data_IF_362295155111
#
_entry.id   IF_362295155111
#
_cell.length_a   1.000
_cell.length_b   1.000
_cell.length_c   1.000
_cell.angle_alpha   90.00
_cell.angle_beta   90.00
_cell.angle_gamma   90.00
#
_symmetry.space_group_name_H-M   'P 1'
#
loop_
_entity.id
_entity.type
_entity.pdbx_description
1 polymer ?
#
# COMPACT_ATOMS: atom_id res chain seq x y z
N UNK A 1 -21.95 -10.98 15.12
CA UNK A 1 -22.43 -12.24 16.03
C UNK A 1 -21.18 -13.29 15.12
N UNK A 2 -21.61 -13.86 13.80
CA UNK A 2 -20.70 -14.26 13.00
C UNK A 2 -19.44 -13.79 12.94
N UNK A 3 -19.02 -13.11 12.41
CA UNK A 3 -17.07 -12.66 12.35
C UNK A 3 -16.27 -12.83 13.39
N UNK A 4 -17.11 -12.53 14.59
CA UNK A 4 -16.52 -12.67 15.93
C UNK A 4 -16.06 -13.78 16.47
N UNK A 5 -17.04 -15.21 15.71
CA UNK A 5 -16.57 -16.39 16.24
C UNK A 5 -15.40 -16.78 14.70
N UNK A 6 -15.17 -16.72 13.66
CA UNK A 6 -14.22 -17.00 12.46
C UNK A 6 -12.91 -16.46 13.17
N UNK A 7 -12.74 -14.93 13.89
CA UNK A 7 -12.15 -14.98 14.34
C UNK A 7 -11.04 -15.52 15.43
N UNK A 8 -12.18 -16.01 16.23
CA UNK A 8 -11.65 -16.68 18.14
C UNK A 8 -11.55 -18.07 17.36
N UNK A 9 -12.11 -18.61 16.42
CA UNK A 9 -11.89 -19.72 15.23
C UNK A 9 -10.26 -19.95 14.37
N UNK A 10 -10.02 -18.68 14.45
CA UNK A 10 -9.02 -18.88 13.59
C UNK A 10 -9.10 -19.01 11.92
N UNK A 11 -10.49 -18.97 11.94
CA UNK A 11 -10.86 -19.46 10.16
C UNK A 11 -10.95 -18.20 9.26
N UNK A 12 -11.29 -16.80 9.65
CA UNK A 12 -11.14 -15.79 8.55
C UNK A 12 -9.70 -15.39 8.95
N UNK A 13 -8.74 -15.23 7.35
CA UNK A 13 -7.47 -14.76 7.42
C UNK A 13 -7.46 -13.10 7.91
N UNK A 14 -6.74 -12.88 9.42
CA UNK A 14 -6.74 -11.61 9.82
C UNK A 14 -5.22 -11.33 10.63
N UNK A 15 -4.68 -10.10 10.42
CA UNK A 15 -3.51 -10.18 11.09
C UNK A 15 -4.17 -8.95 12.97
N UNK A 16 -3.89 -9.73 13.73
CA UNK A 16 -3.93 -9.08 14.78
C UNK A 16 -2.76 -8.29 15.52
N UNK A 17 -2.84 -7.06 15.31
CA UNK A 17 -2.11 -6.28 16.21
C UNK A 17 -2.61 -5.18 17.17
N UNK A 18 -2.06 -5.29 18.25
CA UNK A 18 -2.21 -4.24 19.51
C UNK A 18 -3.82 -4.56 20.15
N UNK A 19 -3.98 -5.61 19.58
CA UNK A 19 -5.98 -6.15 20.06
C UNK A 19 -6.75 -6.04 18.92
N UNK A 20 -6.22 -5.03 17.83
CA UNK A 20 -7.53 -4.83 16.54
C UNK A 20 -6.88 -6.13 15.46
N UNK A 21 -7.74 -6.39 14.79
CA UNK A 21 -7.89 -7.15 13.55
C UNK A 21 -7.75 -6.15 12.22
N UNK A 22 -6.63 -6.76 11.50
CA UNK A 22 -7.00 -5.97 10.24
C UNK A 22 -7.25 -7.37 9.28
N UNK A 23 -7.86 -6.85 8.06
CA UNK A 23 -8.61 -7.72 6.77
C UNK A 23 -7.33 -7.16 5.66
N UNK A 24 -7.15 -8.23 4.89
CA UNK A 24 -6.29 -7.95 3.50
C UNK A 24 -7.73 -8.33 2.43
N UNK A 25 -7.98 -7.68 1.96
CA UNK A 25 -9.57 -7.61 1.22
C UNK A 25 -9.37 -8.89 0.31
N UNK A 26 -8.38 -8.71 -0.44
CA UNK A 26 -8.33 -9.70 -1.70
C UNK A 26 -7.88 -11.19 -0.78
N UNK A 27 -7.18 -11.52 0.09
CA UNK A 27 -7.45 -12.83 1.05
C UNK A 27 -8.99 -13.02 1.68
N UNK A 28 -9.45 -11.67 1.89
CA UNK A 28 -10.82 -12.04 2.17
C UNK A 28 -11.90 -12.64 1.56
N UNK A 29 -11.71 -11.62 0.84
CA UNK A 29 -12.41 -12.49 -1.16
C UNK A 29 -12.23 -13.89 -1.58
N UNK A 30 -10.58 -14.11 -1.74
CA UNK A 30 -10.48 -15.54 -2.15
C UNK A 30 -10.90 -16.99 -0.67
N UNK A 31 -10.47 -16.11 0.69
CA UNK A 31 -11.83 -17.11 1.74
C UNK A 31 -12.83 -17.29 1.82
N UNK A 32 -13.50 -16.10 1.16
CA UNK A 32 -15.02 -16.29 1.06
C UNK A 32 -15.87 -17.10 0.25
N UNK A 33 -15.08 -16.85 -1.18
CA UNK A 33 -15.06 -17.95 -2.45
C UNK A 33 -14.98 -19.41 -1.72
N UNK A 34 -13.62 -19.47 -1.07
CA UNK A 34 -13.51 -21.25 -0.94
C UNK A 34 -14.34 -21.66 0.83
N UNK A 35 -15.22 -21.10 1.01
CA UNK A 35 -15.76 -21.07 2.14
C UNK A 35 -17.52 -21.13 1.19
N UNK A 36 -17.56 -20.81 0.13
CA UNK A 36 -19.07 -21.08 -0.50
C UNK A 36 -19.74 -19.12 -0.05
N UNK A 37 -19.47 -18.44 1.04
CA UNK A 37 -20.07 -17.56 1.56
C UNK A 37 -19.88 -16.66 0.31
N UNK A 38 -21.30 -15.94 0.05
CA UNK A 38 -22.17 -15.22 -1.14
C UNK A 38 -21.62 -14.01 -0.31
N UNK A 39 -21.02 -13.21 -0.79
CA UNK A 39 -20.34 -11.46 -0.93
C UNK A 39 -21.34 -11.25 -2.34
N UNK A 40 -22.37 -9.95 -1.64
CA UNK A 40 -23.20 -9.09 -2.26
C UNK A 40 -21.85 -8.83 -3.81
N UNK A 41 -22.42 -9.14 -4.56
CA UNK A 41 -21.53 -8.71 -5.41
C UNK A 41 -21.75 -7.49 -6.69
N UNK A 42 -21.93 -5.95 -5.85
CA UNK A 42 -22.90 -5.01 -5.91
C UNK A 42 -21.13 -4.02 -6.58
N UNK A 43 -19.58 -4.22 -5.92
CA UNK A 43 -18.65 -3.80 -6.24
C UNK A 43 -17.89 -4.54 -7.45
N UNK A 44 -18.27 -5.95 -7.39
CA UNK A 44 -17.05 -6.65 -7.51
C UNK A 44 -17.63 -7.00 -9.66
N UNK A 45 -18.98 -6.96 -9.82
CA UNK A 45 -19.09 -6.64 -11.45
C UNK A 45 -18.83 -5.27 -11.89
N UNK A 46 -19.28 -4.53 -11.12
CA UNK A 46 -18.80 -3.24 -11.90
C UNK A 46 -17.22 -3.16 -12.00
N UNK A 47 -16.45 -3.71 -11.23
CA UNK A 47 -14.87 -3.66 -11.30
C UNK A 47 -14.55 -4.43 -12.27
N UNK A 48 -15.31 -5.92 -12.99
CA UNK A 48 -14.88 -6.77 -13.57
C UNK A 48 -15.11 -6.34 -14.97
N UNK A 49 -16.68 -5.62 -15.09
CA UNK A 49 -16.92 -4.76 -16.32
C UNK A 49 -16.10 -3.59 -17.07
N UNK A 50 -15.35 -3.18 -15.69
CA UNK A 50 -14.80 -1.41 -15.99
C UNK A 50 -13.35 -2.80 -16.70
N UNK A 51 -12.55 -3.79 -16.23
CA UNK A 51 -11.82 -4.05 -16.37
C UNK A 51 -12.06 -4.81 -17.54
N UNK A 52 -12.86 -5.26 -18.58
CA UNK A 52 -12.95 -5.76 -19.78
C UNK A 52 -13.32 -4.67 -20.78
N UNK A 53 -13.56 -3.32 -20.13
CA UNK A 53 -13.45 -2.27 -20.97
C UNK A 53 -12.12 -1.57 -21.61
N UNK A 54 -10.87 -1.48 -20.44
CA UNK A 54 -9.94 -0.56 -20.41
C UNK A 54 -8.60 -2.15 -20.73
N UNK A 55 -8.43 -2.20 -21.95
CA UNK A 55 -7.10 -2.69 -22.21
C UNK A 55 -5.78 -2.01 -22.55
N UNK A 56 -5.82 -0.90 -21.36
CA UNK A 56 -5.06 -0.05 -21.32
C UNK A 56 -4.80 0.70 -20.29
N UNK A 57 -4.71 -0.40 -18.97
CA UNK A 57 -4.40 0.66 -17.32
C UNK A 57 -3.49 0.98 -17.48
N UNK A 58 -3.47 2.41 -16.97
CA UNK A 58 -2.06 3.06 -16.41
C UNK A 58 -1.34 1.67 -15.42
N UNK A 59 0.40 1.76 -15.49
CA UNK A 59 1.31 0.89 -15.06
C UNK A 59 0.98 1.35 -13.39
N UNK A 60 0.71 2.78 -12.98
CA UNK A 60 0.37 2.89 -11.67
C UNK A 60 -0.64 2.61 -10.95
N UNK A 61 -1.87 2.52 -12.14
CA UNK A 61 -3.21 1.73 -11.45
C UNK A 61 -3.13 0.51 -11.55
N UNK A 62 -2.63 -0.32 -11.97
CA UNK A 62 -1.71 -1.58 -11.67
C UNK A 62 -1.12 -1.93 -10.55
N UNK A 63 -0.46 -0.79 -10.11
CA UNK A 63 0.75 -0.68 -8.80
C UNK A 63 -0.32 -0.54 -7.76
N UNK A 64 -0.96 0.51 -7.81
CA UNK A 64 -2.20 0.91 -6.32
C UNK A 64 -2.39 -0.64 -6.89
N UNK A 65 -3.23 -1.50 -6.97
CA UNK A 65 -4.30 -2.10 -6.93
C UNK A 65 -3.33 -3.27 -6.66
N UNK A 66 -2.10 -3.16 -6.78
CA UNK A 66 -1.07 -4.92 -6.62
C UNK A 66 -0.76 -4.60 -5.23
N UNK A 67 -0.69 -3.12 -4.53
CA UNK A 67 0.06 -2.65 -3.46
C UNK A 67 -0.90 -2.27 -2.08
N UNK A 68 -1.93 -2.03 -2.77
CA UNK A 68 -3.14 -1.77 -2.00
C UNK A 68 -3.47 -0.30 -0.58
N UNK A 69 -4.34 -0.11 0.14
CA UNK A 69 -3.96 0.95 0.97
C UNK A 69 -4.23 0.68 2.44
N UNK A 70 -3.78 0.82 3.24
CA UNK A 70 -3.45 0.57 4.71
C UNK A 70 -4.25 1.78 5.66
N UNK A 71 -4.93 1.45 6.69
CA UNK A 71 -5.17 2.69 7.72
C UNK A 71 -5.11 2.27 9.10
N UNK A 72 -4.88 3.39 9.44
CA UNK A 72 -4.57 3.71 11.06
C UNK A 72 -3.42 2.16 11.77
N UNK A 73 -2.34 2.56 10.53
CA UNK A 73 -1.23 1.66 10.94
C UNK A 73 -0.54 2.53 11.92
N UNK A 74 -0.32 1.48 13.03
CA UNK A 74 0.55 2.06 14.06
C UNK A 74 2.04 1.53 14.17
N UNK A 75 2.71 2.85 14.18
CA UNK A 75 4.30 2.53 14.38
C UNK A 75 4.98 3.15 14.44
N UNK A 76 5.55 3.20 15.88
CA UNK A 76 6.42 3.97 16.60
C UNK A 76 7.79 4.46 16.39
N UNK A 77 8.20 3.79 15.09
CA UNK A 77 9.54 4.51 14.64
C UNK A 77 9.37 3.67 13.41
N UNK A 78 10.27 4.43 12.63
CA UNK A 78 10.77 3.86 11.13
C UNK A 78 10.97 2.29 11.27
N UNK A 79 11.62 1.47 11.73
CA UNK A 79 12.08 0.36 11.64
C UNK A 79 10.74 -0.53 12.44
N UNK A 80 9.71 -0.46 13.53
CA UNK A 80 8.81 -0.29 13.40
C UNK A 80 7.69 -0.71 12.25
N UNK A 81 7.67 0.43 11.68
CA UNK A 81 6.80 0.85 10.28
C UNK A 81 7.09 -0.34 8.97
N UNK A 82 8.66 -0.42 8.74
CA UNK A 82 9.52 -1.69 7.93
C UNK A 82 9.22 -2.89 7.92
N UNK A 83 9.14 -3.02 9.30
CA UNK A 83 9.36 -4.70 9.65
C UNK A 83 7.74 -4.90 9.36
N UNK A 84 7.08 -4.02 9.10
CA UNK A 84 5.60 -4.73 9.71
C UNK A 84 4.89 -4.26 7.88
N UNK A 85 5.45 -3.99 6.98
CA UNK A 85 5.41 -3.73 5.74
C UNK A 85 4.90 -4.42 4.75
N UNK A 86 5.65 -5.40 4.52
CA UNK A 86 5.89 -7.20 4.17
C UNK A 86 4.83 -7.80 4.36
N UNK A 87 4.24 -8.00 5.31
CA UNK A 87 3.23 -8.96 5.79
C UNK A 87 1.68 -7.93 5.57
N UNK A 88 1.54 -6.15 5.52
CA UNK A 88 0.35 -5.91 5.27
C UNK A 88 0.49 -5.74 3.64
N UNK A 89 1.53 -6.25 2.61
CA UNK A 89 1.53 -6.16 1.31
C UNK A 89 1.06 -7.40 0.64
N UNK A 90 1.38 -8.65 2.06
CA UNK A 90 0.97 -9.50 1.62
C UNK A 90 2.51 -10.15 0.76
N UNK A 91 3.96 -10.43 1.49
CA UNK A 91 4.65 -10.53 0.23
C UNK A 91 5.08 -11.63 0.96
N UNK A 92 5.95 -12.78 -0.07
CA UNK A 92 6.71 -13.77 0.18
C UNK A 92 7.28 -13.44 1.40
N UNK A 93 7.73 -14.44 2.57
CA UNK A 93 8.48 -14.32 3.74
C UNK A 93 10.04 -13.95 3.96
N UNK A 94 10.20 -14.86 2.69
CA UNK A 94 11.87 -14.36 1.99
C UNK A 94 11.96 -13.25 1.52
N UNK A 95 11.04 -12.44 1.10
CA UNK A 95 11.05 -11.13 0.50
C UNK A 95 11.10 -9.99 1.97
N UNK A 96 10.18 -10.27 2.33
CA UNK A 96 9.89 -9.83 3.34
C UNK A 96 11.11 -9.35 4.81
N UNK A 97 11.73 -10.18 4.91
CA UNK A 97 12.79 -9.93 5.66
C UNK A 97 14.03 -9.28 5.32
N UNK A 98 14.57 -9.29 3.78
CA UNK A 98 15.27 -8.66 2.94
C UNK A 98 14.56 -7.06 2.97
N UNK A 99 13.53 -7.11 2.65
CA UNK A 99 12.96 -5.75 1.80
C UNK A 99 12.89 -4.64 3.34
N UNK A 100 12.37 -5.18 4.49
CA UNK A 100 12.53 -3.75 5.86
C UNK A 100 14.11 -3.60 6.22
N UNK A 101 14.89 -4.38 5.70
CA UNK A 101 16.45 -4.02 5.95
C UNK A 101 16.86 -3.28 4.82
N UNK A 102 16.28 -3.42 3.31
CA UNK A 102 16.43 -2.77 2.39
C UNK A 102 15.95 -1.23 2.25
N UNK A 103 14.76 -1.00 2.91
CA UNK A 103 14.25 0.18 3.07
C UNK A 103 14.98 1.29 4.48
N UNK A 104 15.27 0.16 5.26
CA UNK A 104 15.61 0.94 6.51
C UNK A 104 17.10 1.14 5.98
N UNK A 105 17.78 0.85 5.28
CA UNK A 105 19.48 0.99 4.84
C UNK A 105 18.97 1.89 3.65
N UNK A 106 18.01 2.12 3.45
CA UNK A 106 17.43 3.00 1.82
C UNK A 106 17.68 4.52 2.74
N UNK A 107 16.58 4.54 3.71
CA UNK A 107 16.26 5.77 4.68
C UNK A 107 17.03 6.58 5.10
N UNK A 108 18.46 5.60 5.80
CA UNK A 108 19.46 6.30 6.50
C UNK A 108 20.20 6.71 5.50
N UNK A 109 20.44 6.44 4.13
CA UNK A 109 21.47 7.14 3.34
C UNK A 109 20.67 8.47 2.81
N UNK A 110 19.34 8.79 2.77
CA UNK A 110 18.53 9.83 2.37
C UNK A 110 17.39 9.68 2.41
N UNK A 111 16.85 10.65 3.07
CA UNK A 111 15.25 10.59 3.67
C UNK A 111 14.21 10.31 2.23
N UNK A 112 13.54 9.51 2.37
CA UNK A 112 12.24 9.21 1.46
C UNK A 112 11.44 10.24 1.42
N UNK A 113 10.83 11.12 2.48
CA UNK A 113 10.16 11.81 3.15
C UNK A 113 10.34 13.05 1.90
N UNK A 114 8.95 13.26 1.07
CA UNK A 114 9.69 14.63 0.11
C UNK A 114 8.54 15.41 0.64
N UNK A 115 8.10 15.71 1.71
CA UNK A 115 7.63 17.38 2.58
C UNK A 115 5.85 16.70 2.58
N UNK A 116 5.45 17.93 3.18
CA UNK A 116 4.15 17.57 3.44
C UNK A 116 3.47 16.54 3.61
N UNK A 117 4.01 15.86 4.51
CA UNK A 117 3.89 15.11 5.62
C UNK A 117 3.89 13.94 5.02
N UNK A 118 4.61 13.13 3.70
CA UNK A 118 4.38 12.22 2.69
C UNK A 118 5.59 11.82 2.15
N UNK A 119 6.38 10.55 2.50
CA UNK A 119 7.27 9.66 2.43
C UNK A 119 6.97 8.68 0.77
N UNK A 120 7.82 8.22 0.27
CA UNK A 120 8.06 7.40 -0.76
C UNK A 120 9.29 6.44 -0.75
N UNK A 121 8.81 5.83 0.48
CA UNK A 121 10.19 4.52 0.73
C UNK A 121 10.22 3.49 -0.39
N UNK A 122 11.32 3.08 -0.71
CA UNK A 122 11.52 2.21 -1.80
C UNK A 122 12.86 1.21 -1.39
N UNK A 123 13.28 0.23 -2.00
CA UNK A 123 14.95 -0.45 -2.08
C UNK A 123 15.84 0.40 -3.05
N UNK A 124 17.10 -0.11 -2.42
CA UNK A 124 17.92 1.03 -2.95
C UNK A 124 17.97 -0.28 -4.69
N UNK A 125 17.69 -0.84 -4.97
CA UNK A 125 17.47 -2.07 -5.98
C UNK A 125 16.26 -2.43 -6.20
N UNK A 126 15.99 -2.89 -7.66
CA UNK A 126 14.38 -3.35 -7.92
C UNK A 126 14.49 -5.03 -7.32
N UNK A 127 13.17 -5.62 -7.08
CA UNK A 127 13.22 -6.89 -6.30
C UNK A 127 13.70 -8.00 -7.27
N UNK A 128 14.02 -7.94 -8.67
CA UNK A 128 14.12 -8.29 -9.73
C UNK A 128 12.74 -9.54 -9.92
N UNK A 129 12.92 -10.54 -10.37
CA UNK A 129 12.12 -11.69 -10.38
C UNK A 129 11.35 -12.32 -8.88
N UNK A 130 11.69 -11.82 -8.30
CA UNK A 130 10.93 -11.73 -6.79
C UNK A 130 9.67 -11.24 -6.71
N UNK A 131 9.40 -10.32 -7.42
CA UNK A 131 8.03 -9.82 -7.40
C UNK A 131 7.50 -10.09 -9.13
N UNK A 132 6.38 -10.54 -9.48
CA UNK A 132 5.99 -10.57 -10.94
C UNK A 132 5.60 -9.30 -11.02
N UNK A 133 5.34 -8.69 -10.13
CA UNK A 133 4.47 -7.19 -10.75
C UNK A 133 4.74 -5.89 -9.56
N UNK A 134 4.84 -4.89 -10.05
CA UNK A 134 5.26 -3.59 -9.26
C UNK A 134 4.26 -2.97 -8.36
N UNK A 135 4.59 -3.12 -7.28
CA UNK A 135 3.22 -2.26 -6.38
C UNK A 135 3.77 -1.36 -5.92
N UNK A 136 2.64 -0.46 -5.36
CA UNK A 136 2.67 0.93 -4.39
C UNK A 136 1.54 0.93 -3.11
N UNK A 137 2.44 0.22 -2.51
CA UNK A 137 1.12 0.16 -1.07
C UNK A 137 1.52 1.63 0.01
N UNK A 138 -0.25 1.98 -0.07
CA UNK A 138 -0.21 3.57 0.65
C UNK A 138 -0.60 2.99 2.25
N UNK A 139 -0.02 3.94 2.94
CA UNK A 139 0.23 3.52 4.28
C UNK A 139 -0.23 4.65 5.16
N UNK A 140 -1.87 4.77 5.33
CA UNK A 140 -1.90 6.14 6.53
C UNK A 140 -1.54 5.73 7.73
N UNK A 141 -0.47 6.38 8.68
CA UNK A 141 -0.17 6.48 10.32
C UNK A 141 -0.72 6.52 10.85
N UNK A 142 -1.22 5.66 12.08
CA UNK A 142 -2.04 5.81 13.70
C UNK A 142 -1.60 7.17 13.87
N UNK A 143 -0.03 7.80 14.05
CA UNK A 143 1.22 8.42 14.67
C UNK A 143 1.55 8.41 13.14
N UNK A 144 1.67 10.04 13.23
CA UNK A 144 2.53 10.78 11.67
C UNK A 144 4.44 10.58 12.85
N UNK A 145 5.02 10.18 11.37
CA UNK A 145 6.83 9.43 12.07
C UNK A 145 7.59 10.20 11.04
N UNK A 146 8.38 10.93 11.78
CA UNK A 146 9.67 11.69 11.75
C UNK A 146 10.39 11.08 10.69
N UNK A 147 10.49 11.40 9.20
CA UNK A 147 11.08 11.11 8.53
C UNK A 147 12.48 12.02 7.91
N UNK A 148 12.71 12.96 8.64
CA UNK A 148 13.77 13.68 8.30
C UNK A 148 13.20 14.22 6.98
N UNK A 149 12.52 14.79 6.80
CA UNK A 149 11.83 15.18 5.25
C UNK A 149 12.30 16.37 5.52
N UNK A 150 12.93 17.53 4.35
CA UNK A 150 12.75 18.70 4.09
C UNK A 150 13.11 19.94 4.28
N UNK A 151 11.29 19.55 4.62
CA UNK A 151 10.73 20.60 5.34
C UNK A 151 10.26 20.42 6.91
N UNK A 152 10.90 19.83 8.01
CA UNK A 152 10.52 18.96 8.82
C UNK A 152 9.00 18.72 9.78
N UNK A 153 8.55 18.56 8.59
CA UNK A 153 7.10 17.80 8.57
C UNK A 153 7.24 16.57 8.76
N UNK A 154 6.56 15.76 10.25
CA UNK A 154 6.31 14.92 10.18
C UNK A 154 4.91 13.71 9.23
N UNK A 155 5.51 12.67 8.85
CA UNK A 155 5.16 12.25 7.62
C UNK A 155 3.85 11.29 8.22
N UNK A 156 2.41 11.62 7.48
CA UNK A 156 1.31 10.85 8.04
C UNK A 156 0.37 9.97 7.40
N UNK A 157 1.75 9.60 6.03
CA UNK A 157 1.08 8.70 5.00
C UNK A 157 2.46 8.55 4.31
N UNK A 158 3.04 7.10 3.63
CA UNK A 158 3.59 6.23 3.16
C UNK A 158 3.19 5.86 2.16
N UNK A 159 3.78 5.78 1.02
CA UNK A 159 3.93 5.51 -0.40
C UNK A 159 5.35 4.59 -0.76
N UNK A 160 4.83 2.79 -0.57
CA UNK A 160 5.81 2.18 -0.21
C UNK A 160 6.02 1.62 -2.20
N UNK A 161 6.81 2.20 -2.60
CA UNK A 161 6.73 1.55 -4.35
C UNK A 161 8.13 0.22 -4.29
N UNK A 162 7.63 -0.96 -4.49
CA UNK A 162 8.34 -2.11 -5.21
C UNK A 162 8.26 -2.45 -6.54
N UNK A 163 9.19 -2.36 -7.00
CA UNK A 163 9.47 -2.62 -8.81
C UNK A 163 10.08 -4.05 -9.10
N UNK A 164 9.88 -4.76 -10.00
CA UNK A 164 10.36 -5.76 -10.85
C UNK A 164 11.61 -5.04 -11.65
N UNK A 165 12.22 -3.52 -11.58
CA UNK A 165 12.86 -3.45 -13.17
C UNK A 165 13.45 -2.13 -12.65
N UNK A 166 14.26 -1.20 -13.09
CA UNK A 166 15.00 -0.35 -13.22
C UNK A 166 13.99 0.98 -13.84
N UNK A 167 13.38 0.19 -14.93
CA UNK A 167 12.56 1.12 -16.19
C UNK A 167 11.30 1.53 -15.25
N UNK A 168 10.50 0.21 -14.52
CA UNK A 168 9.36 0.33 -14.23
C UNK A 168 9.44 1.19 -13.06
N UNK A 169 10.70 1.18 -12.21
CA UNK A 169 10.78 2.03 -10.81
C UNK A 169 11.02 3.23 -11.33
N UNK A 170 11.62 4.10 -12.32
CA UNK A 170 11.68 4.93 -12.45
C UNK A 170 10.78 5.56 -12.99
N UNK A 171 9.85 5.01 -13.70
CA UNK A 171 8.73 5.38 -14.59
C UNK A 171 7.59 5.54 -13.35
N UNK A 172 7.39 4.93 -12.84
CA UNK A 172 6.21 4.78 -11.37
C UNK A 172 6.52 5.77 -10.42
N UNK A 173 7.85 6.13 -9.76
CA UNK A 173 8.51 6.99 -9.13
C UNK A 173 8.09 8.05 -10.03
N UNK A 174 8.05 9.10 -11.39
CA UNK A 174 7.97 10.01 -11.47
C UNK A 174 6.29 9.81 -11.48
N UNK A 175 5.60 9.21 -11.83
CA UNK A 175 4.11 9.21 -12.08
C UNK A 175 4.06 9.62 -10.71
N UNK A 176 4.13 9.09 -9.50
CA UNK A 176 4.20 9.16 -8.19
C UNK A 176 4.71 10.84 -7.73
N UNK A 177 5.40 10.93 -7.87
CA UNK A 177 6.12 12.26 -7.60
C UNK A 177 4.96 13.38 -7.97
N UNK A 178 5.14 13.42 -9.37
CA UNK A 178 3.94 14.47 -10.28
C UNK A 178 2.44 14.88 -9.76
N UNK A 179 2.31 13.31 -9.36
CA UNK A 179 0.70 13.29 -8.78
C UNK A 179 0.62 13.71 -7.23
N UNK A 180 1.67 13.64 -6.17
CA UNK A 180 2.01 14.08 -5.05
C UNK A 180 2.08 15.36 -5.03
N UNK A 181 2.88 16.04 -6.06
CA UNK A 181 3.44 17.63 -5.89
C UNK A 181 1.93 18.58 -6.29
N UNK A 182 1.16 17.95 -6.14
CA UNK A 182 -0.22 18.83 -6.70
C UNK A 182 -0.64 19.33 -4.88
N UNK A 183 -0.95 20.31 -4.42
CA UNK A 183 -1.80 20.47 -3.31
C UNK A 183 -2.59 20.14 -2.92
N UNK A 184 -3.52 19.59 -3.95
CA UNK A 184 -4.81 19.54 -3.65
C UNK A 184 -5.01 17.58 -3.24
N UNK A 185 -4.14 17.35 -3.65
CA UNK A 185 -3.87 15.90 -3.13
C UNK A 185 -3.18 15.63 -1.97
N UNK A 186 -2.69 16.52 -1.22
CA UNK A 186 -2.27 16.45 0.05
C UNK A 186 -3.63 16.46 1.15
N UNK A 187 -4.29 17.90 0.63
CA UNK A 187 -5.44 17.98 0.97
C UNK A 187 -6.68 16.92 1.34
N UNK A 188 -6.75 16.21 0.16
CA UNK A 188 -7.52 14.90 -0.03
C UNK A 188 -6.83 13.50 0.65
N UNK A 189 -5.49 13.48 0.63
CA UNK A 189 -4.63 12.41 1.75
C UNK A 189 -4.70 12.80 2.74
N UNK A 190 -4.59 13.99 3.80
CA UNK A 190 -5.34 13.88 5.06
C UNK A 190 -6.56 13.38 5.46
N UNK A 191 -7.40 13.06 4.38
CA UNK A 191 -8.91 12.47 4.80
C UNK A 191 -8.53 11.19 4.59
N UNK A 192 -7.55 10.32 4.26
CA UNK A 192 -7.25 9.14 4.44
C UNK A 192 -7.96 8.16 3.47
N UNK A 193 -7.92 8.74 2.04
CA UNK A 193 -8.62 7.64 0.89
C UNK A 193 -8.89 6.36 0.59
N UNK A 194 -9.81 5.80 0.53
CA UNK A 194 -10.16 4.46 -0.37
C UNK A 194 -9.18 4.25 -1.35
N UNK A 195 -8.32 3.23 -1.44
CA UNK A 195 -8.01 2.01 -3.07
C UNK A 195 -8.55 3.11 -4.06
N UNK A 196 -10.08 3.02 -4.03
CA UNK A 196 -10.75 3.21 -5.03
C UNK A 196 -10.56 5.10 -5.41
N UNK A 197 -11.10 5.65 -4.32
CA UNK A 197 -11.00 7.35 -4.43
C UNK A 197 -9.89 7.56 -4.67
N UNK A 198 -8.59 6.88 -4.15
CA UNK A 198 -7.00 7.45 -4.76
C UNK A 198 -6.74 6.58 -6.12
N UNK A 199 -7.65 5.78 -6.64
CA UNK A 199 -7.64 5.48 -8.30
C UNK A 199 -7.83 6.42 -8.75
N UNK A 200 -9.21 6.57 -8.80
CA UNK A 200 -10.14 7.92 -9.17
C UNK A 200 -8.87 9.02 -9.31
N UNK A 201 -8.57 9.54 -8.12
CA UNK A 201 -8.06 10.61 -8.05
C UNK A 201 -6.95 11.09 -8.87
N UNK A 202 -6.07 10.00 -9.08
CA UNK A 202 -4.79 9.91 -9.74
C UNK A 202 -4.98 9.99 -11.60
N UNK A 203 -6.21 9.15 -11.82
CA UNK A 203 -6.68 9.12 -13.02
C UNK A 203 -7.18 10.30 -13.11
N UNK A 204 -7.48 11.21 -12.92
CA UNK A 204 -7.83 13.16 -13.05
C UNK A 204 -6.70 13.84 -13.13
N UNK A 205 -5.48 13.45 -12.34
CA UNK A 205 -3.91 13.92 -12.49
C UNK A 205 -3.37 14.07 -14.16
N UNK A 206 -3.81 12.78 -14.65
CA UNK A 206 -3.02 12.46 -15.16
C UNK A 206 -3.37 13.29 -17.01
#
# INVERSE_FOLDING_TARGET
ATIYRWIRQGDIPCVVRRGKHYFNQSTLVTWADSKHIHLEKHSLKEQKKKQEKNNSQSPMVEAFLAGNVFHLVPSDSLETLFKEIPACMDLPQQIGNSLSEQLMQREILSSTGIGNGIAIPHPKAPLGAEITHSRVGTFFLETPLDFKAPDGLPVFVVFVLLSADSFHHLHLLSQLARFLNNTEINDFLKHSPSLENLIDQFQKTL
#
